data_IF_977011121481
#
_entry.id   IF_977011121481
#
_cell.length_a   1.000
_cell.length_b   1.000
_cell.length_c   1.000
_cell.angle_alpha   90.00
_cell.angle_beta   90.00
_cell.angle_gamma   90.00
#
_symmetry.space_group_name_H-M   'P 1'
#
loop_
_entity.id
_entity.type
_entity.pdbx_description
1 polymer ?
#
# COMPACT_ATOMS: atom_id res chain seq x y z
N UNK A 1 6.42 -3.09 13.76
CA UNK A 1 6.92 -2.00 12.59
C UNK A 1 6.77 -2.28 11.52
N UNK A 2 5.84 -1.20 10.78
CA UNK A 2 6.05 -1.31 9.26
C UNK A 2 7.40 -1.34 8.36
N UNK A 3 7.25 -2.28 8.00
CA UNK A 3 8.71 -2.90 6.85
C UNK A 3 8.99 -1.22 5.58
N UNK A 4 7.87 -0.65 5.40
CA UNK A 4 7.41 0.02 4.26
C UNK A 4 7.08 1.32 4.61
N UNK A 5 7.73 2.37 4.67
CA UNK A 5 6.82 4.08 5.15
C UNK A 5 6.03 4.10 3.80
N UNK A 6 5.16 5.25 4.44
CA UNK A 6 4.07 5.45 3.27
C UNK A 6 4.95 6.69 1.84
N UNK A 7 6.03 7.32 2.51
CA UNK A 7 6.81 8.08 1.65
C UNK A 7 7.42 7.05 0.71
N UNK A 8 7.80 5.73 1.07
CA UNK A 8 8.64 4.70 0.25
C UNK A 8 7.59 4.21 -1.00
N UNK A 9 6.53 3.61 -0.25
CA UNK A 9 5.04 3.22 -0.90
C UNK A 9 4.13 3.88 -2.33
N UNK A 10 4.53 5.45 -1.90
CA UNK A 10 4.26 6.43 -2.83
C UNK A 10 5.49 6.52 -3.99
N UNK A 11 6.29 6.73 -3.67
CA UNK A 11 7.25 6.43 -4.54
C UNK A 11 7.29 5.32 -5.61
N UNK A 12 7.07 4.12 -5.15
CA UNK A 12 6.88 2.90 -5.93
C UNK A 12 5.97 2.93 -6.42
N UNK A 13 4.56 3.22 -6.37
CA UNK A 13 3.16 3.72 -7.04
C UNK A 13 3.53 4.77 -8.02
N UNK A 14 4.32 6.13 -7.87
CA UNK A 14 4.25 6.55 -9.06
C UNK A 14 5.32 6.46 -9.90
N UNK A 15 6.84 5.99 -9.55
CA UNK A 15 7.50 5.27 -10.00
C UNK A 15 6.43 3.99 -11.65
N UNK A 16 5.34 2.90 -10.65
CA UNK A 16 4.79 2.42 -11.56
C UNK A 16 4.05 3.00 -12.47
N UNK A 17 2.93 4.40 -11.87
CA UNK A 17 1.97 5.22 -12.74
C UNK A 17 2.99 5.94 -13.91
N UNK A 18 4.32 6.31 -13.67
CA UNK A 18 5.33 6.84 -15.49
C UNK A 18 5.18 5.63 -15.96
N UNK A 19 5.20 4.46 -15.79
CA UNK A 19 5.69 3.00 -16.27
C UNK A 19 4.65 2.05 -16.10
N UNK A 20 3.58 2.27 -16.74
CA UNK A 20 2.89 1.05 -16.28
C UNK A 20 2.43 -0.38 -16.53
N UNK A 21 3.54 -0.67 -17.71
CA UNK A 21 4.12 -2.08 -18.16
C UNK A 21 4.63 -2.96 -17.67
N UNK A 22 5.57 -2.48 -16.72
CA UNK A 22 6.36 -3.56 -15.85
C UNK A 22 6.36 -3.89 -14.88
N UNK A 23 5.39 -4.76 -13.28
CA UNK A 23 5.55 -4.41 -12.01
C UNK A 23 6.55 -5.27 -11.47
N UNK A 24 7.43 -6.31 -12.54
CA UNK A 24 8.44 -6.78 -12.23
C UNK A 24 9.03 -5.94 -12.80
N UNK A 25 9.83 -4.82 -13.33
CA UNK A 25 10.39 -4.12 -13.23
C UNK A 25 10.57 -3.10 -12.24
N UNK A 26 9.55 -2.78 -11.73
CA UNK A 26 9.20 -2.01 -10.65
C UNK A 26 9.81 -2.17 -9.31
N UNK A 27 9.51 -3.65 -9.64
CA UNK A 27 9.91 -4.83 -8.26
C UNK A 27 11.50 -5.18 -8.18
N UNK A 28 12.33 -5.09 -9.17
CA UNK A 28 13.10 -5.03 -9.06
C UNK A 28 14.29 -3.78 -8.71
N UNK A 29 13.71 -2.60 -9.38
CA UNK A 29 14.36 -1.53 -8.91
C UNK A 29 14.02 -0.84 -7.10
N UNK A 30 13.33 -1.63 -6.93
CA UNK A 30 12.79 -1.43 -5.65
C UNK A 30 12.93 -2.36 -4.46
N UNK A 31 13.10 -3.95 -5.26
CA UNK A 31 13.56 -4.88 -4.49
C UNK A 31 12.68 -5.26 -3.38
N UNK A 32 11.35 -5.19 -4.29
CA UNK A 32 9.98 -5.05 -3.24
C UNK A 32 9.08 -6.44 -3.84
N UNK A 33 8.32 -6.70 -3.37
CA UNK A 33 7.36 -7.99 -4.07
C UNK A 33 6.38 -7.30 -4.90
N UNK A 34 6.43 -7.93 -5.96
CA UNK A 34 5.26 -7.35 -7.21
C UNK A 34 4.16 -7.69 -6.53
N UNK A 35 3.29 -8.66 -5.41
CA UNK A 35 2.64 -8.69 -4.88
C UNK A 35 2.32 -7.63 -3.97
N UNK A 36 3.16 -6.98 -3.54
CA UNK A 36 3.06 -5.98 -2.21
C UNK A 36 2.67 -4.27 -3.20
N UNK A 37 3.38 -4.48 -4.26
CA UNK A 37 3.77 -3.17 -4.90
C UNK A 37 1.51 -3.69 -5.99
N UNK A 38 1.29 -4.53 -6.50
CA UNK A 38 -0.07 -4.70 -6.73
C UNK A 38 -0.89 -4.48 -5.88
N UNK A 39 -0.76 -4.53 -4.71
CA UNK A 39 -1.90 -4.32 -3.71
C UNK A 39 -1.63 -3.04 -3.52
N UNK A 40 -0.73 -1.97 -3.41
CA UNK A 40 -0.52 -0.38 -3.17
C UNK A 40 -0.87 0.03 -4.40
N UNK A 41 -1.10 -0.19 -5.26
CA UNK A 41 -1.52 -0.15 -6.44
C UNK A 41 -3.27 -0.07 -6.39
N UNK A 42 -3.34 -0.72 -6.26
CA UNK A 42 -4.71 -1.25 -5.90
C UNK A 42 -5.41 -0.30 -4.83
N UNK A 43 -4.57 -0.45 -3.48
CA UNK A 43 -5.27 0.63 -2.21
C UNK A 43 -5.19 2.28 -3.10
N UNK A 44 -3.65 2.43 -3.78
CA UNK A 44 -4.34 3.65 -4.13
C UNK A 44 -5.24 4.59 -5.32
N UNK A 45 -5.56 3.04 -6.11
CA UNK A 45 -6.46 3.36 -7.14
C UNK A 45 -8.24 3.80 -6.28
N UNK A 46 -7.95 2.87 -5.23
CA UNK A 46 -9.29 3.07 -4.34
C UNK A 46 -9.52 4.42 -3.65
N UNK A 47 -8.40 4.97 -2.57
CA UNK A 47 -8.48 5.54 -1.75
C UNK A 47 -7.29 6.79 -2.13
N UNK A 48 -6.84 6.65 -2.92
CA UNK A 48 -5.38 7.61 -2.96
C UNK A 48 -4.56 7.20 -2.15
N UNK A 49 -3.59 8.49 -1.95
CA UNK A 49 -2.63 8.47 -0.71
C UNK A 49 -2.91 7.89 0.53
N UNK A 50 -4.52 8.24 1.01
CA UNK A 50 -4.66 7.65 2.22
C UNK A 50 -4.83 6.22 2.28
N UNK A 51 -4.86 5.29 1.02
CA UNK A 51 -4.53 4.06 0.58
C UNK A 51 -3.32 3.22 1.10
N UNK A 52 -2.28 4.24 1.21
CA UNK A 52 -1.02 4.17 1.50
C UNK A 52 -0.42 4.35 2.82
N UNK A 53 -1.37 5.10 3.18
CA UNK A 53 -1.12 5.46 5.04
C UNK A 53 -0.54 4.16 5.68
N UNK A 54 0.61 4.52 6.71
CA UNK A 54 0.75 3.15 7.27
C UNK A 54 -0.54 3.44 8.17
N UNK A 55 -1.07 2.42 8.63
CA UNK A 55 -2.56 2.85 9.45
C UNK A 55 -1.72 2.07 10.71
N UNK A 56 -1.35 2.76 11.31
CA UNK A 56 -0.64 2.81 13.26
C UNK A 56 -1.77 2.50 13.69
N UNK A 57 -2.90 1.91 13.32
CA UNK A 57 -3.45 1.18 14.04
C UNK A 57 -3.26 0.09 15.02
N UNK A 58 -2.25 0.35 16.22
CA UNK A 58 -2.16 -0.45 16.91
C UNK A 58 -3.20 -1.02 17.60
N UNK A 59 -3.54 -2.56 17.04
CA UNK A 59 -4.38 -3.48 17.54
C UNK A 59 -5.20 -2.56 18.71
N UNK A 60 -6.09 -1.69 18.77
CA UNK A 60 -7.13 -1.18 19.59
C UNK A 60 -8.67 -1.44 19.07
N UNK A 61 -8.90 -2.75 18.66
CA UNK A 61 -10.41 -3.14 19.18
C UNK A 61 -11.45 -2.18 18.52
N UNK A 62 -11.76 -1.93 16.72
CA UNK A 62 -13.33 -2.11 16.89
C UNK A 62 -13.84 -2.97 16.28
N UNK A 63 -14.06 -3.62 18.14
CA UNK A 63 -15.09 -4.26 18.34
C UNK A 63 -16.25 -3.66 18.22
N UNK A 64 -16.69 -2.03 17.95
CA UNK A 64 -17.69 -1.24 18.48
C UNK A 64 -18.93 -1.95 16.83
N UNK A 65 -18.45 -2.88 15.77
CA UNK A 65 -19.58 -2.45 15.14
C UNK A 65 -20.20 -4.30 15.40
N UNK A 66 -19.98 -5.14 16.50
CA UNK A 66 -20.14 -6.27 16.29
C UNK A 66 -21.02 -6.47 17.85
N UNK A 67 -21.49 -5.41 18.28
CA UNK A 67 -22.50 -5.42 19.63
C UNK A 67 -23.96 -5.15 19.26
N UNK A 68 -24.26 -5.36 18.03
CA UNK A 68 -26.01 -5.06 17.76
C UNK A 68 -26.66 -6.55 17.10
N UNK A 69 -26.52 -7.59 17.57
CA UNK A 69 -27.36 -8.95 17.54
C UNK A 69 -28.04 -9.17 18.91
#
# INVERSE_FOLDING_TARGET
>A
MTKYTQAFKQHVVEYYLQQPQSISNTSRVFQTPESCIRRWVLQYRHSGLNGLAVLHITQKYTLQDKLNA
#
